data_IF_130983547137
#
_entry.id   IF_130983547137
#
_cell.length_a   1.000
_cell.length_b   1.000
_cell.length_c   1.000
_cell.angle_alpha   90.00
_cell.angle_beta   90.00
_cell.angle_gamma   90.00
#
_symmetry.space_group_name_H-M   'P 1'
#
loop_
_entity.id
_entity.type
_entity.pdbx_description
1 polymer ?
#
# COMPACT_ATOMS: atom_id res chain seq x y z
N UNK A 1 8.54 4.78 6.30
CA UNK A 1 9.20 5.33 4.90
C UNK A 1 8.05 4.79 4.30
N UNK A 2 7.79 6.22 3.03
CA UNK A 2 6.26 6.04 2.24
C UNK A 2 7.04 5.49 0.45
N UNK A 3 6.18 4.86 -0.01
CA UNK A 3 6.34 4.54 -1.63
C UNK A 3 6.09 5.42 -2.68
N UNK A 4 6.74 6.68 -3.21
CA UNK A 4 6.41 7.59 -4.01
C UNK A 4 5.90 7.17 -5.21
N UNK A 5 4.18 7.61 -6.30
CA UNK A 5 3.92 6.98 -7.22
C UNK A 5 4.55 7.64 -8.23
N UNK A 6 5.74 8.66 -8.00
CA UNK A 6 6.77 8.71 -9.35
C UNK A 6 7.65 8.07 -9.48
N UNK A 7 8.05 7.66 -8.11
CA UNK A 7 9.63 6.84 -8.49
C UNK A 7 9.53 5.58 -8.23
N UNK A 8 8.48 5.13 -7.58
CA UNK A 8 8.27 3.62 -7.22
C UNK A 8 9.15 3.05 -5.83
N UNK A 9 9.80 4.24 -4.89
CA UNK A 9 10.76 4.09 -4.50
C UNK A 9 10.90 4.88 -2.99
N UNK A 10 11.04 4.37 -2.21
CA UNK A 10 11.06 4.89 -0.61
C UNK A 10 11.61 6.36 -0.69
N UNK A 11 10.37 7.55 0.18
CA UNK A 11 11.08 8.99 0.76
C UNK A 11 11.18 8.27 2.20
N UNK A 12 12.07 9.01 3.06
CA UNK A 12 11.83 8.65 4.09
C UNK A 12 11.84 10.39 5.24
N UNK A 13 12.22 11.25 4.79
CA UNK A 13 12.16 12.89 5.01
C UNK A 13 11.06 13.64 4.32
N UNK A 14 11.07 14.57 5.34
CA UNK A 14 9.67 15.52 5.05
C UNK A 14 9.87 16.19 3.79
N UNK A 15 10.87 16.76 3.47
CA UNK A 15 11.93 17.65 2.14
C UNK A 15 11.36 17.06 0.62
N UNK A 16 11.68 15.25 0.88
CA UNK A 16 11.74 14.38 -0.28
C UNK A 16 9.84 14.39 -0.09
N UNK A 17 8.91 14.16 0.99
CA UNK A 17 7.59 14.06 0.62
C UNK A 17 6.91 15.36 -0.26
N UNK A 18 7.32 16.43 0.06
CA UNK A 18 6.81 17.39 0.00
C UNK A 18 6.99 17.70 -1.69
N UNK A 19 8.47 17.51 -1.46
CA UNK A 19 8.74 17.28 -3.46
C UNK A 19 7.93 16.61 -4.46
N UNK A 20 7.97 15.13 -3.78
CA UNK A 20 7.77 14.32 -4.96
C UNK A 20 5.93 14.59 -4.82
N UNK A 21 4.98 15.20 -4.06
CA UNK A 21 3.79 15.15 -3.38
C UNK A 21 3.50 16.11 -4.78
N UNK A 22 4.36 16.90 -5.24
CA UNK A 22 4.18 18.24 -6.47
C UNK A 22 4.53 17.66 -7.99
N UNK A 23 5.40 16.96 -7.47
CA UNK A 23 5.89 16.31 -9.25
C UNK A 23 4.70 14.96 -9.29
N UNK A 24 4.01 14.51 -8.51
CA UNK A 24 3.00 13.63 -8.58
C UNK A 24 1.64 14.23 -9.10
N UNK A 25 1.76 15.27 -9.84
CA UNK A 25 0.16 16.23 -9.97
C UNK A 25 0.56 15.98 -11.56
N UNK A 26 1.95 15.72 -12.39
CA UNK A 26 2.14 15.87 -13.45
C UNK A 26 2.94 14.47 -14.23
N UNK A 27 3.12 13.72 -13.56
CA UNK A 27 4.06 12.22 -13.25
C UNK A 27 2.78 11.33 -13.14
N UNK A 28 3.28 10.28 -14.26
CA UNK A 28 2.12 9.13 -13.68
C UNK A 28 2.63 8.22 -12.89
N UNK A 29 1.08 7.34 -12.29
CA UNK A 29 1.63 6.78 -10.76
C UNK A 29 2.11 5.13 -11.21
N UNK A 30 3.26 4.81 -11.08
CA UNK A 30 4.04 3.66 -10.83
C UNK A 30 3.36 2.49 -9.83
N UNK A 31 2.02 2.33 -10.18
CA UNK A 31 1.60 1.04 -9.22
C UNK A 31 2.21 -0.28 -9.05
N UNK A 32 1.89 -0.85 -10.53
CA UNK A 32 3.26 -2.01 -10.55
C UNK A 32 4.32 -1.84 -9.88
N UNK A 33 5.06 -1.15 -10.65
CA UNK A 33 6.49 -1.01 -9.71
C UNK A 33 6.28 -0.96 -8.22
N UNK A 34 5.57 -0.19 -8.05
CA UNK A 34 5.56 0.31 -6.38
C UNK A 34 5.07 -1.34 -5.44
N UNK A 35 4.33 -2.19 -5.82
CA UNK A 35 3.73 -3.04 -5.60
C UNK A 35 5.30 -4.58 -5.68
N UNK A 36 5.53 -4.41 -6.84
CA UNK A 36 6.64 -5.50 -7.23
C UNK A 36 7.60 -5.27 -6.32
N UNK A 37 8.43 -3.89 -6.05
CA UNK A 37 9.43 -3.60 -5.06
C UNK A 37 8.85 -4.13 -3.83
N UNK A 38 7.56 -3.74 -3.10
CA UNK A 38 7.06 -4.00 -1.74
C UNK A 38 7.42 -5.60 -1.39
N UNK A 39 7.27 -6.60 -2.24
CA UNK A 39 6.93 -7.95 -2.58
C UNK A 39 8.64 -8.60 -2.62
N UNK A 40 9.10 -7.32 -3.77
CA UNK A 40 10.37 -8.09 -3.20
C UNK A 40 11.53 -7.85 -2.15
N UNK A 41 10.66 -6.95 -1.78
CA UNK A 41 11.66 -6.79 0.43
C UNK A 41 10.24 -7.29 0.94
N UNK A 42 10.24 -8.80 0.39
CA UNK A 42 9.30 -9.61 1.30
C UNK A 42 8.01 -9.15 2.21
N UNK A 43 7.44 -7.99 1.72
CA UNK A 43 6.38 -7.45 2.04
C UNK A 43 5.29 -7.90 1.53
N UNK A 44 4.29 -9.04 1.87
CA UNK A 44 3.35 -9.79 1.30
C UNK A 44 2.04 -9.53 2.04
N UNK A 45 1.99 -8.92 2.64
CA UNK A 45 0.41 -8.32 3.84
C UNK A 45 0.07 -7.19 3.80
N UNK A 46 -0.74 -6.69 3.10
CA UNK A 46 -1.13 -5.19 2.76
C UNK A 46 -2.85 -4.67 3.73
N UNK A 47 -2.90 -3.53 4.16
CA UNK A 47 -4.20 -3.38 4.62
C UNK A 47 -4.62 -2.19 3.64
N UNK A 48 -5.63 -2.30 3.12
CA UNK A 48 -6.24 -1.26 2.16
C UNK A 48 -7.34 -0.61 3.02
N UNK A 49 -6.95 0.86 3.45
CA UNK A 49 -7.67 2.01 4.53
C UNK A 49 -9.09 2.76 3.15
N UNK A 50 -9.96 2.54 4.10
CA UNK A 50 -10.97 3.37 3.11
C UNK A 50 -12.14 2.59 2.64
N UNK A 51 -13.21 3.14 2.21
CA UNK A 51 -14.43 2.23 2.01
C UNK A 51 -13.68 1.57 0.11
N UNK A 52 -14.84 0.64 -0.32
CA UNK A 52 -14.21 0.01 -1.31
C UNK A 52 -12.67 -1.13 -0.65
N UNK A 53 -12.78 -1.90 -1.87
CA UNK A 53 -11.69 -3.01 -2.21
C UNK A 53 -10.78 -2.69 -3.54
N UNK A 54 -10.72 -1.59 -4.35
CA UNK A 54 -9.92 -1.53 -5.60
C UNK A 54 -8.24 -1.75 -5.29
N UNK A 55 -7.82 -1.27 -4.25
CA UNK A 55 -6.45 -1.69 -4.26
C UNK A 55 -6.21 -3.11 -3.98
N UNK A 56 -7.19 -4.09 -3.12
CA UNK A 56 -7.38 -5.62 -2.86
C UNK A 56 -7.07 -6.15 -4.32
N UNK A 57 -7.96 -5.95 -5.55
CA UNK A 57 -8.24 -5.76 -6.67
C UNK A 57 -6.69 -5.69 -7.33
N UNK A 58 -6.26 -4.94 -7.47
CA UNK A 58 -5.49 -4.51 -8.44
C UNK A 58 -3.88 -5.39 -7.71
N UNK A 59 -3.45 -5.31 -6.47
CA UNK A 59 -2.78 -5.88 -5.68
C UNK A 59 -2.67 -7.24 -6.33
N UNK A 60 -3.90 -8.22 -6.28
CA UNK A 60 -4.00 -9.90 -6.47
C UNK A 60 -3.19 -9.69 -7.89
N UNK A 61 -4.16 -8.96 -8.40
CA UNK A 61 -3.75 -8.79 -10.37
C UNK A 61 -1.76 -8.75 -10.21
N UNK A 62 -1.28 -8.31 -9.19
CA UNK A 62 0.38 -8.20 -9.54
C UNK A 62 1.25 -9.36 -8.44
N UNK A 63 0.37 -9.61 -7.18
CA UNK A 63 0.96 -10.79 -6.52
C UNK A 63 -0.34 -11.63 -6.04
N UNK A 64 -0.89 -12.55 -6.73
CA UNK A 64 -2.15 -13.29 -6.45
C UNK A 64 -1.83 -14.29 -4.79
N UNK A 65 -0.81 -14.26 -4.59
CA UNK A 65 -0.37 -14.93 -2.94
C UNK A 65 -0.87 -13.50 -1.78
N UNK A 66 -0.78 -12.41 -2.22
CA UNK A 66 -0.58 -11.36 -1.43
C UNK A 66 -2.25 -11.57 -0.45
N UNK A 67 -1.68 -11.29 0.87
CA UNK A 67 -2.68 -11.37 2.17
C UNK A 67 -3.27 -9.65 2.63
N UNK A 68 -4.47 -9.39 1.97
CA UNK A 68 -5.12 -8.73 1.98
C UNK A 68 -5.96 -8.34 2.74
N UNK A 69 -6.19 -7.11 4.02
CA UNK A 69 -7.51 -7.11 4.74
C UNK A 69 -7.54 -5.04 3.93
N UNK A 70 -8.85 -4.96 4.31
CA UNK A 70 -9.25 -3.94 3.99
C UNK A 70 -10.09 -3.37 5.68
N UNK A 71 -9.94 -1.99 5.94
CA UNK A 71 -10.32 -1.17 6.62
C UNK A 71 -10.98 0.27 6.47
N UNK A 72 -12.55 -0.05 6.76
CA UNK A 72 -13.42 1.67 6.36
C UNK A 72 -14.34 1.83 7.35
N UNK A 73 -14.41 0.82 8.45
CA UNK A 73 -15.43 1.68 9.44
C UNK A 73 -14.64 1.33 11.04
N UNK A 74 -15.19 1.21 12.00
CA UNK A 74 -14.55 0.54 13.35
C UNK A 74 -14.66 -0.78 13.78
N UNK A 75 -16.04 -1.44 12.98
CA UNK A 75 -15.98 -3.32 12.98
C UNK A 75 -15.08 -3.52 12.64
N UNK A 76 -14.79 -3.24 10.64
CA UNK A 76 -13.94 -4.05 10.16
C UNK A 76 -12.35 -3.35 10.85
N UNK A 77 -11.98 -2.33 11.70
CA UNK A 77 -10.85 -2.43 12.13
C UNK A 77 -10.38 -3.07 13.05
N UNK A 78 -11.89 -3.76 13.75
CA UNK A 78 -11.40 -4.54 15.38
C UNK A 78 -11.49 -6.04 14.84
N UNK A 79 -12.25 -6.19 13.62
CA UNK A 79 -12.02 -7.32 13.06
C UNK A 79 -10.52 -7.90 12.48
N UNK A 80 -9.82 -7.00 11.88
CA UNK A 80 -8.54 -6.70 11.09
C UNK A 80 -6.91 -6.83 12.69
N UNK A 81 -7.66 -6.03 13.53
CA UNK A 81 -6.70 -6.28 14.75
C UNK A 81 -6.91 -7.53 15.17
N UNK A 82 -8.20 -8.21 15.65
CA UNK A 82 -7.96 -9.98 16.12
C UNK A 82 -7.15 -10.84 15.05
N UNK A 83 -7.30 -10.73 13.54
CA UNK A 83 -6.69 -11.25 12.75
C UNK A 83 -5.40 -11.20 12.63
N UNK A 84 -4.79 -9.85 13.09
CA UNK A 84 -3.62 -9.78 13.33
C UNK A 84 -2.52 -10.20 14.25
N UNK A 85 -3.22 -10.57 15.42
CA UNK A 85 -2.83 -11.26 16.43
C UNK A 85 -2.51 -13.03 16.40
N UNK A 86 -3.21 -13.01 15.19
CA UNK A 86 -2.87 -14.80 15.21
C UNK A 86 -1.55 -14.98 14.33
N UNK A 87 -1.14 -14.01 13.55
CA UNK A 87 -0.04 -13.76 12.50
C UNK A 87 0.88 -13.13 13.07
N UNK A 88 0.89 -12.43 13.96
CA UNK A 88 2.70 -11.92 15.16
C UNK A 88 2.38 -12.61 16.24
#
# INVERSE_FOLDING_TARGET
>A
PIICNVSANYVRNKEEVRSVLIKQMTHPVKWVDSIKKMNSEGINCFIEVGPGKVLRGLIKQIIPEAKIFNVFDSNSLQNVVEKMKEVL
#
